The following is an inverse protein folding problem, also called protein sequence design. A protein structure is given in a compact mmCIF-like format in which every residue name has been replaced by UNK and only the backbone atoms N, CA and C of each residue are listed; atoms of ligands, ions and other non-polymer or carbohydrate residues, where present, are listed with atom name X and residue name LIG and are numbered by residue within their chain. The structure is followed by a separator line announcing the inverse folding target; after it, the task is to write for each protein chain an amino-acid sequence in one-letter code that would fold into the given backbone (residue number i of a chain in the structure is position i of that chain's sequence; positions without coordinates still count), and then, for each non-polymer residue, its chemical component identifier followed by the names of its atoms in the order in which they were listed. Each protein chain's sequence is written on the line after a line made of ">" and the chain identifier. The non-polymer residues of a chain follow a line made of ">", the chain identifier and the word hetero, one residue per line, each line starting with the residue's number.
data_IF_094010753466
#
_entry.id   IF_094010753466
#
_cell.length_a   1.000
_cell.length_b   1.000
_cell.length_c   1.000
_cell.angle_alpha   90.00
_cell.angle_beta   90.00
_cell.angle_gamma   90.00
#
_symmetry.space_group_name_H-M   'P 1'
#
loop_
_entity.id
_entity.type
_entity.pdbx_description
1 polymer ?
#
# COMPACT_ATOMS: atom_id res chain seq x y z
N UNK A 1 -32.09 -0.97 -52.74
CA UNK A 1 -31.31 0.09 -52.27
C UNK A 1 -30.93 0.04 -50.74
N UNK A 2 -30.21 -0.91 -50.59
CA UNK A 2 -29.50 -1.35 -49.34
C UNK A 2 -28.93 -0.02 -48.58
N UNK A 3 -29.78 0.38 -47.44
CA UNK A 3 -28.97 1.51 -46.93
C UNK A 3 -28.04 1.03 -45.54
N UNK A 4 -27.11 1.53 -46.13
CA UNK A 4 -25.57 0.80 -45.52
C UNK A 4 -25.56 1.44 -43.88
N UNK A 5 -25.53 0.78 -42.89
CA UNK A 5 -25.32 0.84 -41.72
C UNK A 5 -24.14 1.31 -41.42
N UNK A 6 -23.76 2.47 -41.28
CA UNK A 6 -22.18 3.13 -40.91
C UNK A 6 -21.97 2.94 -39.79
N UNK A 7 -21.35 1.82 -39.64
CA UNK A 7 -20.78 1.14 -37.96
C UNK A 7 -19.96 2.62 -37.77
N UNK A 8 -19.94 2.80 -36.65
CA UNK A 8 -18.85 4.12 -36.61
C UNK A 8 -18.09 3.08 -35.80
N UNK A 9 -16.96 3.41 -36.13
CA UNK A 9 -15.45 2.80 -35.60
C UNK A 9 -15.30 4.02 -34.30
N UNK A 10 -15.09 3.00 -33.08
CA UNK A 10 -14.95 3.53 -31.64
C UNK A 10 -13.52 2.66 -31.30
N UNK A 11 -12.64 3.33 -30.56
CA UNK A 11 -11.25 2.71 -29.79
C UNK A 11 -11.87 2.14 -28.47
N UNK A 12 -11.26 1.32 -28.29
CA UNK A 12 -11.17 1.02 -26.89
C UNK A 12 -9.94 1.56 -25.58
N UNK A 13 -9.83 2.24 -25.15
CA UNK A 13 -9.36 2.68 -24.50
C UNK A 13 -9.25 2.56 -22.98
N UNK A 14 -8.04 1.56 -22.33
CA UNK A 14 -7.78 1.13 -21.24
C UNK A 14 -7.90 2.15 -19.86
N UNK A 15 -8.55 2.30 -19.24
CA UNK A 15 -8.49 3.30 -18.47
C UNK A 15 -8.26 2.61 -16.55
N UNK A 16 -6.94 2.01 -16.25
CA UNK A 16 -6.76 1.60 -15.20
C UNK A 16 -7.05 0.12 -15.77
N UNK A 17 -7.21 -0.53 -14.15
CA UNK A 17 -6.58 -1.85 -14.13
C UNK A 17 -7.95 -2.84 -14.54
N UNK A 18 -9.29 -2.55 -14.21
CA UNK A 18 -10.69 -3.32 -14.69
C UNK A 18 -11.31 -2.30 -15.38
N UNK A 19 -11.42 -1.23 -16.19
CA UNK A 19 -11.79 -0.67 -16.60
C UNK A 19 -11.63 -0.09 -18.38
N UNK A 20 -12.65 -0.62 -19.26
CA UNK A 20 -12.29 -0.21 -20.40
C UNK A 20 -13.08 0.79 -21.37
N UNK A 21 -12.71 1.36 -21.71
CA UNK A 21 -13.73 2.54 -22.05
C UNK A 21 -13.71 2.69 -23.66
N UNK A 22 -14.88 2.73 -24.61
CA UNK A 22 -15.38 2.68 -25.40
C UNK A 22 -15.42 4.58 -26.25
N UNK A 23 -14.47 4.68 -26.67
CA UNK A 23 -14.33 6.04 -27.36
C UNK A 23 -14.84 6.65 -28.78
N UNK A 24 -15.60 7.41 -29.35
CA UNK A 24 -15.96 7.84 -30.41
C UNK A 24 -15.81 8.63 -30.68
N UNK A 25 -14.53 9.17 -30.05
CA UNK A 25 -13.68 10.55 -30.46
C UNK A 25 -12.83 11.01 -31.99
N UNK A 26 -13.56 11.34 -32.60
CA UNK A 26 -12.38 11.45 -33.77
C UNK A 26 -11.27 12.28 -33.89
N UNK A 27 -11.00 13.11 -32.93
CA UNK A 27 -10.00 14.04 -32.24
C UNK A 27 -8.87 13.60 -31.45
N UNK A 28 -7.86 13.52 -32.11
CA UNK A 28 -6.93 13.41 -31.00
C UNK A 28 -6.77 13.81 -29.54
N UNK A 29 -6.42 13.33 -28.36
CA UNK A 29 -6.70 13.60 -27.19
C UNK A 29 -5.23 14.79 -27.03
N UNK A 30 -5.19 15.76 -26.65
CA UNK A 30 -4.17 17.20 -26.61
C UNK A 30 -3.45 16.74 -25.50
N UNK A 31 -4.04 15.89 -23.76
CA UNK A 31 -3.82 15.71 -23.09
C UNK A 31 -3.98 14.29 -22.53
N UNK A 32 -2.91 13.72 -22.42
CA UNK A 32 -3.54 12.13 -21.47
C UNK A 32 -3.98 12.48 -20.09
N UNK A 33 -5.18 12.15 -19.47
CA UNK A 33 -5.71 12.14 -18.35
C UNK A 33 -4.63 11.84 -17.50
N UNK A 34 -3.84 12.37 -16.58
CA UNK A 34 -3.19 11.79 -15.49
C UNK A 34 -3.96 10.88 -14.37
N UNK A 35 -4.02 9.57 -13.88
CA UNK A 35 -4.37 8.46 -13.19
C UNK A 35 -4.21 9.89 -11.63
N UNK A 36 -5.83 10.05 -11.20
CA UNK A 36 -5.88 10.64 -10.14
C UNK A 36 -5.71 10.74 -8.82
N UNK A 37 -5.73 9.56 -9.18
CA UNK A 37 -5.26 8.75 -7.52
C UNK A 37 -3.78 7.99 -7.59
N UNK A 38 -2.90 9.03 -8.28
CA UNK A 38 -1.78 8.49 -8.13
C UNK A 38 -0.93 8.83 -7.44
N UNK A 39 -1.75 10.28 -6.70
CA UNK A 39 -0.88 10.69 -5.24
C UNK A 39 -0.90 9.41 -3.97
N UNK A 40 -1.77 9.32 -4.05
CA UNK A 40 -2.66 8.22 -2.51
C UNK A 40 -1.71 6.75 -3.02
N UNK A 41 -2.05 6.43 -4.35
CA UNK A 41 -1.20 4.83 -4.60
C UNK A 41 0.25 4.87 -4.71
N UNK A 42 1.09 5.89 -4.84
CA UNK A 42 2.74 6.06 -5.18
C UNK A 42 2.91 6.37 -3.93
N UNK A 43 1.96 7.32 -2.66
CA UNK A 43 2.60 7.82 -1.42
C UNK A 43 2.53 6.30 -0.52
N UNK A 44 1.44 5.76 -1.03
CA UNK A 44 1.08 4.64 0.00
C UNK A 44 2.29 3.05 -0.28
N UNK A 45 2.43 3.13 -1.56
CA UNK A 45 3.37 2.35 -2.27
C UNK A 45 4.92 2.88 -1.39
N UNK A 46 5.28 4.09 -1.83
CA UNK A 46 6.30 4.05 -1.19
C UNK A 46 6.69 3.64 0.55
N UNK A 47 5.41 3.68 1.38
CA UNK A 47 5.16 3.76 2.62
C UNK A 47 5.50 2.48 2.95
N UNK A 48 5.31 1.75 2.64
CA UNK A 48 5.13 -0.29 2.21
C UNK A 48 6.30 -0.65 2.02
N UNK A 49 7.06 0.72 0.92
CA UNK A 49 8.69 -0.44 0.63
C UNK A 49 9.89 0.59 0.97
N UNK A 50 9.78 1.29 1.37
CA UNK A 50 10.50 2.19 1.95
C UNK A 50 10.99 2.63 3.39
N UNK A 51 9.45 3.14 3.37
CA UNK A 51 9.40 4.28 4.61
C UNK A 51 9.06 3.35 5.68
N UNK A 52 9.07 2.08 6.07
CA UNK A 52 8.37 1.13 6.99
C UNK A 52 10.06 0.98 7.13
N UNK A 53 11.13 0.84 6.20
CA UNK A 53 12.61 0.37 6.82
C UNK A 53 13.42 1.27 6.80
N UNK A 54 12.83 2.59 6.45
CA UNK A 54 13.48 4.07 6.84
C UNK A 54 13.38 3.49 8.27
N UNK A 55 12.30 3.37 9.18
CA UNK A 55 11.96 3.87 10.19
C UNK A 55 12.12 2.85 11.23
N UNK A 56 12.45 1.27 10.30
CA UNK A 56 13.14 0.39 11.53
C UNK A 56 14.93 0.69 11.20
N UNK A 57 15.19 1.57 10.16
CA UNK A 57 17.15 1.57 10.24
C UNK A 57 17.26 2.77 10.98
N UNK A 58 16.23 3.62 11.16
CA UNK A 58 16.25 5.11 12.25
C UNK A 58 16.41 3.99 14.04
N UNK A 59 15.54 3.31 14.05
CA UNK A 59 15.27 2.52 15.53
C UNK A 59 16.38 1.62 16.09
N UNK A 60 17.21 0.84 15.09
CA UNK A 60 17.72 0.10 15.02
C UNK A 60 19.20 -0.20 14.81
N UNK A 61 20.12 -0.89 15.06
CA UNK A 61 20.13 -1.76 16.31
C UNK A 61 19.66 -1.04 17.78
N UNK A 62 19.18 -2.11 18.52
CA UNK A 62 19.07 -1.58 19.99
C UNK A 62 20.02 -2.76 20.70
N UNK A 63 20.58 -1.31 21.75
CA UNK A 63 21.32 -2.78 22.76
C UNK A 63 20.86 -2.82 23.93
N UNK A 64 21.36 -3.40 24.28
CA UNK A 64 20.99 -3.16 26.06
C UNK A 64 22.42 -2.34 26.54
N UNK A 65 21.59 -1.72 28.08
CA UNK A 65 23.03 -1.08 28.81
C UNK A 65 24.34 -1.67 29.01
N UNK A 66 24.35 -2.66 28.78
CA UNK A 66 25.73 -3.38 29.08
C UNK A 66 26.32 -3.39 27.56
N UNK A 67 25.67 -3.55 26.15
CA UNK A 67 26.38 -4.16 25.10
C UNK A 67 26.46 -5.50 25.25
N UNK A 68 25.61 -6.29 25.48
CA UNK A 68 25.92 -7.94 25.69
C UNK A 68 25.25 -8.05 24.83
N UNK A 69 23.74 -7.46 24.76
CA UNK A 69 22.69 -8.04 24.14
C UNK A 69 22.18 -6.98 22.61
N UNK A 70 22.67 -7.16 21.72
CA UNK A 70 21.92 -6.29 20.16
C UNK A 70 20.53 -7.45 19.85
N UNK A 71 19.50 -6.47 19.37
CA UNK A 71 18.57 -6.41 18.39
C UNK A 71 18.55 -5.97 17.44
N UNK A 72 18.72 -7.17 16.48
CA UNK A 72 18.46 -6.15 15.14
C UNK A 72 16.97 -7.05 14.34
N UNK A 73 16.67 -5.94 13.49
CA UNK A 73 15.48 -6.23 12.37
C UNK A 73 15.84 -6.81 11.50
N UNK A 74 15.29 -7.63 10.66
CA UNK A 74 15.51 -8.35 9.11
C UNK A 74 14.58 -7.27 7.89
N UNK A 75 13.82 -8.48 7.19
CA UNK A 75 13.21 -8.54 6.69
C UNK A 75 11.67 -8.54 7.52
N UNK A 76 11.01 -7.36 6.63
CA UNK A 76 9.59 -7.62 6.70
C UNK A 76 8.34 -7.86 6.03
N UNK A 77 7.08 -8.78 6.26
CA UNK A 77 6.62 -9.18 5.16
C UNK A 77 5.21 -8.45 5.36
N UNK A 78 3.60 -8.34 5.02
CA UNK A 78 2.73 -8.49 4.84
C UNK A 78 1.81 -9.96 4.42
N UNK A 79 1.76 -10.90 5.96
CA UNK A 79 0.17 -11.69 5.24
C UNK A 79 -0.87 -11.56 4.40
N UNK A 80 -1.66 -12.58 4.29
CA UNK A 80 -2.67 -12.08 3.78
C UNK A 80 -4.12 -11.26 4.31
N UNK A 81 -4.71 -10.63 4.41
CA UNK A 81 -6.09 -9.59 4.66
C UNK A 81 -7.24 -11.12 5.32
N UNK A 82 -7.48 -10.92 6.38
CA UNK A 82 -7.99 -12.00 7.33
C UNK A 82 -9.83 -12.08 6.54
N UNK A 83 -10.29 -10.66 6.08
CA UNK A 83 -11.35 -10.61 4.94
C UNK A 83 -11.15 -10.24 3.91
N UNK A 84 -12.08 -10.32 3.05
CA UNK A 84 -12.30 -9.44 1.82
C UNK A 84 -12.79 -8.04 2.53
N UNK A 85 -12.37 -6.94 1.23
CA UNK A 85 -13.64 -6.12 1.46
C UNK A 85 -14.83 -5.76 1.68
N UNK A 86 -15.84 -6.86 1.07
CA UNK A 86 -17.36 -6.95 1.19
C UNK A 86 -17.11 -7.19 2.87
N UNK A 87 -16.98 -7.77 3.24
CA UNK A 87 -17.19 -8.31 4.17
C UNK A 87 -16.70 -7.50 5.31
N UNK A 88 -15.30 -6.82 5.56
CA UNK A 88 -15.38 -5.90 6.19
C UNK A 88 -16.30 -4.59 6.07
N UNK A 89 -16.71 -4.20 5.39
CA UNK A 89 -17.77 -3.60 5.25
C UNK A 89 -19.40 -4.39 6.34
N UNK A 90 -19.40 -5.56 5.73
CA UNK A 90 -20.18 -5.97 6.50
C UNK A 90 -20.65 -6.12 7.68
N UNK A 91 -19.00 -6.54 8.43
CA UNK A 91 -19.31 -6.92 9.99
C UNK A 91 -18.70 -5.44 10.18
N UNK A 92 -18.26 -4.37 9.80
CA UNK A 92 -17.74 -3.31 10.72
C UNK A 92 -16.78 -3.31 10.97
N UNK A 93 -15.58 -3.90 10.26
CA UNK A 93 -14.26 -4.36 10.79
C UNK A 93 -13.15 -3.53 9.94
N UNK A 94 -11.81 -3.51 9.92
CA UNK A 94 -10.85 -2.59 9.27
C UNK A 94 -10.01 -3.58 8.80
N UNK A 95 -9.96 -3.59 6.74
CA UNK A 95 -9.32 -3.74 6.20
C UNK A 95 -8.06 -4.20 6.27
N UNK A 96 -7.10 -5.07 6.90
CA UNK A 96 -5.86 -4.86 7.27
C UNK A 96 -5.37 -6.37 7.46
N UNK A 97 -3.52 -6.44 7.19
CA UNK A 97 -3.15 -7.11 6.85
C UNK A 97 -1.89 -7.30 8.27
N UNK A 98 -1.70 -8.86 8.71
CA UNK A 98 -0.55 -8.74 9.75
C UNK A 98 0.89 -8.49 9.43
N UNK A 99 1.47 -7.47 10.15
CA UNK A 99 2.54 -6.81 9.50
C UNK A 99 3.62 -7.74 10.57
N UNK A 100 4.55 -8.99 9.86
CA UNK A 100 5.17 -9.14 10.24
C UNK A 100 6.61 -9.01 9.81
N UNK A 101 7.89 -9.26 11.23
CA UNK A 101 8.94 -8.97 10.93
C UNK A 101 9.98 -10.18 11.34
N UNK A 102 11.30 -10.35 10.63
CA UNK A 102 12.09 -11.21 11.38
C UNK A 102 13.01 -10.30 12.03
N UNK A 103 13.30 -10.85 13.11
CA UNK A 103 14.35 -10.24 14.46
C UNK A 103 15.05 -11.08 14.82
N UNK A 104 16.49 -10.92 14.91
CA UNK A 104 17.74 -11.14 15.12
C UNK A 104 18.41 -10.80 16.38
N UNK A 105 18.36 -11.31 17.68
CA UNK A 105 18.89 -11.10 18.66
C UNK A 105 20.43 -12.01 19.25
N UNK A 106 21.47 -10.74 19.22
CA UNK A 106 22.70 -11.22 18.97
C UNK A 106 23.11 -11.35 20.58
N UNK A 107 23.63 -12.55 21.44
CA UNK A 107 24.09 -12.00 22.40
C UNK A 107 25.56 -12.05 22.17
N UNK A 108 26.56 -11.30 22.74
CA UNK A 108 27.78 -10.71 22.49
C UNK A 108 28.74 -11.62 23.34
N UNK A 109 28.28 -12.14 24.71
CA UNK A 109 29.05 -12.88 25.63
C UNK A 109 29.04 -14.43 24.65
N UNK A 110 27.74 -15.06 24.37
CA UNK A 110 27.75 -16.26 24.31
C UNK A 110 27.96 -16.91 22.82
N UNK A 111 28.00 -15.67 22.09
CA UNK A 111 27.97 -15.81 20.51
C UNK A 111 27.15 -16.24 19.58
N UNK A 112 25.64 -16.70 20.14
CA UNK A 112 24.39 -17.33 19.91
C UNK A 112 23.60 -16.09 19.37
N UNK A 113 23.24 -16.29 18.54
CA UNK A 113 22.43 -16.02 17.03
C UNK A 113 20.94 -16.50 17.29
N UNK A 114 19.69 -15.74 17.73
CA UNK A 114 18.44 -16.10 18.18
C UNK A 114 17.61 -15.73 16.58
N UNK A 115 17.36 -16.08 15.84
CA UNK A 115 15.74 -15.83 14.57
C UNK A 115 14.68 -16.05 15.34
N UNK A 116 13.87 -15.17 14.96
CA UNK A 116 12.32 -15.47 15.34
C UNK A 116 11.19 -14.46 14.48
N UNK A 117 10.18 -14.54 13.49
CA UNK A 117 9.55 -14.03 13.72
C UNK A 117 8.75 -13.58 14.16
N UNK A 118 8.23 -11.87 14.45
CA UNK A 118 7.36 -11.33 15.34
C UNK A 118 6.45 -10.68 14.89
N UNK A 119 4.96 -11.20 15.14
CA UNK A 119 3.86 -10.04 14.69
C UNK A 119 4.21 -8.60 15.07
N UNK A 120 4.29 -7.57 14.04
CA UNK A 120 4.13 -6.44 15.15
C UNK A 120 2.71 -5.64 15.37
N UNK A 121 1.68 -5.91 14.16
CA UNK A 121 0.10 -5.14 14.72
C UNK A 121 -0.23 -5.53 13.41
N UNK A 122 -1.88 -4.87 13.01
CA UNK A 122 -2.49 -5.04 11.72
C UNK A 122 -2.46 -3.66 11.04
N UNK A 123 -1.73 -3.94 9.81
CA UNK A 123 -1.49 -2.70 9.28
C UNK A 123 -2.60 -2.64 8.06
N UNK A 124 -3.79 -0.96 7.74
CA UNK A 124 -4.23 -1.22 7.21
C UNK A 124 -4.18 -1.26 6.12
N UNK A 125 -4.95 -1.50 4.36
CA UNK A 125 -4.64 -1.76 3.58
C UNK A 125 -5.09 -0.90 2.57
N UNK A 126 -4.47 -0.19 2.25
CA UNK A 126 -5.64 0.49 0.61
C UNK A 126 -6.19 -0.56 -0.56
N UNK A 127 -7.26 -0.21 -0.90
CA UNK A 127 -8.42 -0.72 -2.02
C UNK A 127 -7.20 -0.30 -3.21
N UNK A 128 -7.82 -1.34 -4.15
CA UNK A 128 -7.43 -0.29 -6.03
C UNK A 128 -8.15 1.27 -6.05
N UNK A 129 -9.53 1.99 -5.31
CA UNK A 129 -9.42 2.76 -5.45
C UNK A 129 -9.13 3.76 -4.45
N UNK A 130 -7.75 3.58 -3.57
CA UNK A 130 -7.40 4.01 -3.17
C UNK A 130 -7.92 4.93 -1.97
N UNK A 131 -8.58 3.75 -1.48
CA UNK A 131 -9.19 4.16 0.03
C UNK A 131 -8.80 3.14 0.78
N UNK A 132 -9.10 3.70 1.95
CA UNK A 132 -9.29 2.09 3.34
C UNK A 132 -10.43 2.45 4.26
N UNK A 133 -10.69 0.86 4.22
CA UNK A 133 -12.12 0.64 5.24
C UNK A 133 -11.27 0.43 6.27
N UNK A 134 -11.91 1.43 6.97
CA UNK A 134 -11.66 1.62 8.84
C UNK A 134 -12.75 1.14 9.09
N UNK A 135 -13.24 0.47 10.51
CA UNK A 135 -14.25 -0.10 10.89
C UNK A 135 -15.75 -0.38 9.73
N UNK A 136 -15.66 -0.47 8.72
CA UNK A 136 -16.55 -0.75 8.18
C UNK A 136 -16.85 0.67 7.02
N UNK A 137 -15.85 1.48 7.55
CA UNK A 137 -16.52 2.37 6.96
C UNK A 137 -15.28 3.36 5.83
N UNK A 138 -15.72 3.17 4.20
CA UNK A 138 -14.64 3.67 3.35
C UNK A 138 -14.40 5.00 3.46
N UNK A 139 -12.39 5.29 3.81
CA UNK A 139 -11.81 6.82 3.90
C UNK A 139 -10.78 6.48 3.15
N UNK A 140 -10.58 7.80 2.92
CA UNK A 140 -9.34 8.87 2.09
C UNK A 140 -8.54 9.36 2.88
N UNK A 141 -7.51 9.44 2.86
CA UNK A 141 -6.50 10.52 3.17
C UNK A 141 -5.69 11.45 2.17
N UNK A 142 -6.70 12.75 2.85
CA UNK A 142 -6.40 13.63 2.12
C UNK A 142 -5.00 14.29 1.89
N UNK A 143 -4.20 14.53 0.77
CA UNK A 143 -2.70 15.45 0.83
C UNK A 143 -3.20 16.87 1.55
N UNK A 144 -2.59 17.47 2.38
CA UNK A 144 -2.52 18.55 3.13
C UNK A 144 -1.21 19.16 2.67
N UNK A 145 -1.41 20.95 2.67
CA UNK A 145 -0.31 21.31 2.56
C UNK A 145 -0.03 22.19 3.84
N UNK A 146 0.39 22.13 4.09
CA UNK A 146 1.46 22.21 5.50
C UNK A 146 2.45 23.40 5.17
N UNK A 147 2.79 24.57 6.24
CA UNK A 147 3.34 25.52 5.91
C UNK A 147 4.81 24.74 6.51
N UNK A 148 5.85 25.65 5.88
CA UNK A 148 7.27 24.99 6.23
C UNK A 148 7.69 25.07 7.62
N UNK A 149 8.27 24.82 8.40
CA UNK A 149 8.68 25.12 9.67
C UNK A 149 9.91 26.61 9.64
N UNK A 150 9.45 27.58 10.12
CA UNK A 150 10.13 28.45 9.91
C UNK A 150 9.58 29.91 10.04
#
# INVERSE_FOLDING_TARGET
>A
MCIGVNFVAYKIIDCGKHRKRRSFSRIKNTYELKDLLEIQTKSYQWFTTTGIKEVFADLFPVENFAGTLSLEFGDYHFDEPRFSIKECKDRETTYSAPLKVDVRLFNHETGEVKEQEIFLGDMPIMTDSGTFVINGAERVIVSQLVRSPG
#
